data_IF_730782724342
#
_entry.id   IF_730782724342
#
_cell.length_a   1.000
_cell.length_b   1.000
_cell.length_c   1.000
_cell.angle_alpha   90.00
_cell.angle_beta   90.00
_cell.angle_gamma   90.00
#
_symmetry.space_group_name_H-M   'P 1'
#
loop_
_entity.id
_entity.type
_entity.pdbx_description
1 polymer ?
#
# COMPACT_ATOMS: atom_id res chain seq x y z
N UNK A 1 24.09 11.03 3.71
CA UNK A 1 22.28 11.25 3.35
C UNK A 1 22.28 10.12 2.58
N UNK A 2 21.16 9.12 3.19
CA UNK A 2 20.99 7.88 2.37
C UNK A 2 20.72 7.84 1.21
N UNK A 3 20.70 6.88 0.49
CA UNK A 3 19.86 6.80 -1.20
C UNK A 3 18.27 6.89 -0.65
N UNK A 4 17.57 7.86 -1.90
CA UNK A 4 16.01 7.24 -1.94
C UNK A 4 15.79 6.29 -1.42
N UNK A 5 15.80 4.80 -1.89
CA UNK A 5 15.38 3.61 -1.72
C UNK A 5 16.46 3.20 -0.63
N UNK A 6 16.35 2.33 0.36
CA UNK A 6 16.56 1.77 1.43
C UNK A 6 16.50 0.27 0.99
N UNK A 7 17.45 -1.04 1.71
CA UNK A 7 17.15 -2.34 1.08
C UNK A 7 16.88 -3.35 2.35
N UNK A 8 16.57 -2.78 3.19
CA UNK A 8 16.06 -3.24 4.66
C UNK A 8 14.74 -2.54 5.78
N UNK A 9 13.75 -2.18 5.11
CA UNK A 9 12.76 -1.61 5.26
C UNK A 9 12.36 -2.99 6.54
N UNK A 10 12.11 -3.03 7.71
CA UNK A 10 12.05 -3.76 8.91
C UNK A 10 10.49 -4.08 8.65
N UNK A 11 10.16 -5.80 8.82
CA UNK A 11 8.35 -5.56 9.03
C UNK A 11 8.08 -6.16 10.42
N UNK A 12 9.00 -6.63 11.21
CA UNK A 12 8.66 -7.01 12.82
C UNK A 12 9.84 -5.30 13.18
N UNK A 13 9.65 -5.03 14.54
CA UNK A 13 10.16 -4.15 15.20
C UNK A 13 11.68 -3.86 15.20
N UNK A 14 11.65 -3.06 14.39
CA UNK A 14 13.28 -2.89 14.22
C UNK A 14 13.55 -1.07 13.32
N UNK A 15 14.42 -0.31 13.49
CA UNK A 15 15.33 0.12 12.36
C UNK A 15 15.18 0.14 11.06
N UNK A 16 14.63 1.54 10.25
CA UNK A 16 15.29 0.65 8.64
C UNK A 16 16.55 0.81 8.57
N UNK A 17 17.48 0.31 7.55
CA UNK A 17 18.52 0.15 7.54
C UNK A 17 18.99 1.29 6.30
N UNK A 18 20.04 2.30 6.91
CA UNK A 18 20.59 2.99 5.71
C UNK A 18 21.25 2.09 4.61
N UNK A 19 21.84 0.88 4.78
CA UNK A 19 22.63 0.21 4.33
C UNK A 19 21.69 -0.48 2.74
N UNK A 20 22.66 -0.79 1.54
CA UNK A 20 22.26 -1.02 -0.12
C UNK A 20 22.49 -2.54 0.11
N UNK A 21 21.60 -3.36 -0.36
CA UNK A 21 22.23 -4.41 -1.00
C UNK A 21 22.89 -4.33 -1.85
N UNK A 22 23.84 -5.28 -2.18
CA UNK A 22 24.87 -5.17 -3.63
C UNK A 22 25.57 -3.84 -3.55
N UNK A 23 25.82 -3.38 -2.25
CA UNK A 23 26.56 -1.89 -2.10
C UNK A 23 28.01 -1.80 -2.35
N UNK A 24 28.05 -1.31 -3.69
CA UNK A 24 29.81 -1.05 -3.69
C UNK A 24 30.08 0.51 -4.30
N UNK A 25 31.59 0.37 -3.28
CA UNK A 25 31.68 1.48 -3.58
C UNK A 25 32.60 1.18 -4.89
N UNK A 26 33.15 2.82 -5.45
CA UNK A 26 33.38 3.28 -6.51
C UNK A 26 34.02 4.35 -6.18
N UNK A 27 35.05 4.86 -7.51
CA UNK A 27 35.93 5.23 -7.52
C UNK A 27 35.47 7.44 -6.98
N UNK A 28 36.48 7.90 -6.18
CA UNK A 28 35.78 9.19 -6.20
C UNK A 28 34.94 9.47 -4.61
N UNK A 29 34.95 8.75 -4.05
CA UNK A 29 33.63 8.44 -2.91
C UNK A 29 31.96 8.33 -3.35
N UNK A 30 31.74 7.85 -4.48
CA UNK A 30 30.66 7.58 -5.23
C UNK A 30 30.29 5.95 -4.69
N UNK A 31 28.66 5.26 -4.51
CA UNK A 31 28.79 4.31 -4.44
C UNK A 31 27.48 4.00 -4.84
N UNK A 32 27.09 2.72 -5.23
CA UNK A 32 26.41 2.63 -5.68
C UNK A 32 25.60 0.57 -5.38
N UNK A 33 24.26 0.62 -5.46
CA UNK A 33 23.48 -0.54 -4.86
C UNK A 33 22.09 -1.00 -5.62
N UNK A 34 22.19 -2.21 -5.34
CA UNK A 34 21.11 -2.86 -6.16
C UNK A 34 19.88 -2.46 -6.03
N UNK A 35 19.71 -2.03 -4.55
CA UNK A 35 18.09 -1.90 -4.35
C UNK A 35 18.30 -0.24 -4.97
N UNK A 36 19.05 0.34 -4.68
CA UNK A 36 19.18 1.85 -5.83
C UNK A 36 18.75 1.67 -7.07
N UNK A 37 19.41 1.14 -7.74
CA UNK A 37 19.36 0.52 -9.25
C UNK A 37 17.51 0.30 -9.65
N UNK A 38 17.61 -0.58 -8.53
CA UNK A 38 16.01 -1.46 -8.61
C UNK A 38 14.94 -0.54 -8.40
N UNK A 39 14.67 0.06 -7.25
CA UNK A 39 13.98 1.35 -6.88
C UNK A 39 13.79 2.20 -7.56
N UNK A 40 14.76 2.93 -8.00
CA UNK A 40 14.63 3.77 -9.29
C UNK A 40 13.86 3.49 -10.75
N UNK A 41 14.20 1.88 -10.89
CA UNK A 41 13.90 0.94 -12.31
C UNK A 41 12.30 0.71 -12.19
N UNK A 42 12.27 0.65 -10.75
CA UNK A 42 10.83 0.16 -10.60
C UNK A 42 9.34 1.05 -10.84
N UNK A 43 10.15 2.19 -10.14
CA UNK A 43 9.46 3.68 -9.84
C UNK A 43 9.19 4.33 -11.29
N UNK A 44 10.23 4.36 -11.98
CA UNK A 44 10.00 4.99 -13.77
C UNK A 44 9.16 3.88 -14.32
N UNK A 45 9.18 2.59 -13.76
CA UNK A 45 7.94 1.66 -14.44
C UNK A 45 6.36 1.37 -14.10
N UNK A 46 6.39 2.58 -13.21
CA UNK A 46 5.24 2.90 -12.56
C UNK A 46 4.17 3.38 -13.38
N UNK A 47 4.20 4.23 -14.50
CA UNK A 47 3.28 5.10 -15.25
C UNK A 47 3.21 3.62 -16.44
N UNK A 48 4.36 2.99 -17.10
CA UNK A 48 4.10 2.26 -18.21
C UNK A 48 3.15 0.83 -17.47
N UNK A 49 3.27 0.47 -16.58
CA UNK A 49 2.12 -0.49 -15.55
C UNK A 49 0.85 0.15 -15.46
N UNK A 50 0.66 1.17 -15.35
CA UNK A 50 -0.41 1.98 -14.51
C UNK A 50 -1.66 2.09 -16.02
N UNK A 51 -1.56 2.12 -16.61
CA UNK A 51 -2.61 1.67 -17.85
C UNK A 51 -1.40 1.46 -19.08
N UNK A 52 -2.29 -0.02 -19.75
CA UNK A 52 -1.33 -0.88 -20.88
C UNK A 52 -2.67 -0.88 -22.30
N UNK A 53 -1.89 -0.97 -23.01
CA UNK A 53 -2.73 -1.02 -24.26
C UNK A 53 -2.96 -2.31 -24.67
N UNK A 54 -4.36 -2.71 -25.33
CA UNK A 54 -4.61 -3.89 -26.07
C UNK A 54 -4.89 -3.53 -27.63
N UNK A 55 -5.10 -4.76 -28.14
CA UNK A 55 -5.62 -4.42 -29.87
C UNK A 55 -7.05 -3.68 -29.42
N UNK A 56 -7.81 -3.51 -28.57
CA UNK A 56 -9.17 -3.08 -28.68
C UNK A 56 -9.86 -2.05 -28.22
N UNK A 57 -8.60 -1.06 -26.99
CA UNK A 57 -8.34 -0.39 -26.11
C UNK A 57 -7.17 -0.25 -24.86
N UNK A 58 -7.69 0.15 -23.72
CA UNK A 58 -6.93 -0.01 -23.23
C UNK A 58 -6.77 -0.53 -21.51
N UNK A 59 -6.34 -1.02 -20.67
CA UNK A 59 -6.43 -1.52 -19.56
C UNK A 59 -5.72 -0.68 -18.16
N UNK A 60 -7.04 -0.64 -17.24
CA UNK A 60 -5.97 0.78 -16.17
C UNK A 60 -5.95 -0.33 -14.72
N UNK A 61 -4.58 -0.49 -14.44
CA UNK A 61 -3.70 -1.01 -13.52
C UNK A 61 -4.17 -0.72 -12.45
N UNK A 62 -3.52 0.07 -12.38
CA UNK A 62 -3.27 1.36 -10.88
C UNK A 62 -4.06 2.65 -11.37
N UNK A 63 -4.79 3.10 -10.74
CA UNK A 63 -5.18 4.31 -10.58
C UNK A 63 -4.07 5.90 -10.05
N UNK A 64 -3.43 6.57 -10.61
CA UNK A 64 -2.66 7.78 -10.82
C UNK A 64 -3.29 9.10 -10.93
N UNK A 65 -3.28 9.86 -9.99
CA UNK A 65 -3.67 11.09 -10.87
C UNK A 65 -2.61 11.81 -12.08
N UNK A 66 -3.04 12.20 -12.92
CA UNK A 66 -2.27 12.86 -14.10
C UNK A 66 -3.45 12.55 -15.94
N UNK A 67 -2.39 12.64 -16.46
CA UNK A 67 -2.76 12.74 -17.62
C UNK A 67 -2.18 11.05 -18.50
N UNK A 68 -2.77 10.23 -18.96
CA UNK A 68 -2.52 9.00 -19.84
C UNK A 68 -2.80 9.37 -21.54
N UNK A 69 -1.73 9.23 -22.38
CA UNK A 69 -1.81 9.64 -23.44
C UNK A 69 -1.27 7.98 -24.25
N UNK A 70 -2.19 7.42 -24.60
CA UNK A 70 -2.30 5.99 -25.58
C UNK A 70 -2.70 6.62 -26.99
N UNK A 71 -2.31 5.05 -27.87
CA UNK A 71 -2.74 5.36 -29.38
C UNK A 71 -3.96 5.40 -29.46
N UNK A 72 -4.81 4.87 -28.61
CA UNK A 72 -6.17 5.09 -28.56
C UNK A 72 -7.28 6.12 -27.99
N UNK A 73 -6.50 6.79 -27.39
CA UNK A 73 -6.91 7.99 -26.82
C UNK A 73 -6.22 8.67 -25.02
N UNK A 74 -6.76 9.92 -25.01
CA UNK A 74 -6.11 10.83 -23.87
C UNK A 74 -7.18 10.42 -23.08
N UNK A 75 -6.22 10.36 -21.98
CA UNK A 75 -7.29 10.16 -20.50
C UNK A 75 -6.72 11.15 -19.23
N UNK A 76 -7.55 11.77 -18.58
CA UNK A 76 -7.57 12.69 -17.38
C UNK A 76 -7.78 12.17 -16.23
N UNK A 77 -7.23 11.69 -15.16
CA UNK A 77 -7.09 10.55 -14.15
C UNK A 77 -7.01 11.38 -12.74
N UNK A 78 -8.33 11.77 -11.78
CA UNK A 78 -8.19 12.19 -10.41
C UNK A 78 -8.34 11.61 -9.54
N UNK A 79 -7.88 10.64 -8.71
CA UNK A 79 -7.73 9.72 -7.77
C UNK A 79 -7.66 10.13 -6.56
N UNK A 80 -7.79 9.38 -5.12
CA UNK A 80 -7.79 9.71 -3.76
C UNK A 80 -6.88 8.57 -3.29
N UNK A 81 -6.88 7.45 -3.75
CA UNK A 81 -6.23 6.38 -3.90
C UNK A 81 -4.78 7.01 -3.48
N UNK A 82 -3.79 6.26 -2.72
CA UNK A 82 -4.55 4.73 -2.14
C UNK A 82 -5.35 4.84 -0.56
N UNK A 83 -5.66 6.13 -0.15
CA UNK A 83 -6.36 6.35 0.96
C UNK A 83 -7.59 6.57 1.17
N UNK A 84 -8.21 7.22 -0.51
CA UNK A 84 -9.54 6.60 -0.13
C UNK A 84 -9.88 6.08 -1.85
N UNK A 85 -11.26 5.64 -1.87
CA UNK A 85 -11.11 4.30 -2.82
C UNK A 85 -11.94 5.42 -4.50
N UNK A 86 -12.24 6.72 -4.37
CA UNK A 86 -12.50 7.74 -5.10
C UNK A 86 -11.22 7.84 -6.36
N UNK A 87 -12.03 7.52 -7.27
CA UNK A 87 -11.14 7.93 -9.11
C UNK A 87 -12.42 8.38 -10.13
N UNK A 88 -11.92 9.08 -10.70
CA UNK A 88 -12.38 9.79 -11.93
C UNK A 88 -11.55 9.78 -13.17
N UNK A 89 -12.56 9.13 -13.96
CA UNK A 89 -11.35 8.80 -15.53
C UNK A 89 -12.16 10.45 -16.47
N UNK A 90 -11.48 11.00 -17.06
CA UNK A 90 -12.29 12.17 -18.44
C UNK A 90 -11.30 11.52 -19.28
N UNK A 91 -12.27 10.63 -20.15
CA UNK A 91 -12.06 10.64 -21.91
C UNK A 91 -11.71 12.18 -22.26
N UNK A 92 -10.46 12.62 -22.97
CA UNK A 92 -10.65 13.52 -23.47
C UNK A 92 -10.19 13.35 -24.75
N UNK A 93 -10.18 12.13 -25.68
CA UNK A 93 -10.14 11.42 -26.92
C UNK A 93 -11.26 10.57 -27.69
N UNK A 94 -12.30 11.72 -27.93
CA UNK A 94 -13.87 10.31 -28.56
C UNK A 94 -12.99 9.31 -29.49
N UNK A 95 -14.00 8.30 -29.44
CA UNK A 95 -13.39 7.12 -30.16
C UNK A 95 -14.57 5.45 -30.03
N UNK A 96 -14.35 4.83 -30.92
CA UNK A 96 -14.59 3.14 -30.34
C UNK A 96 -13.75 2.47 -29.62
N UNK A 97 -13.52 1.99 -28.64
CA UNK A 97 -12.82 1.67 -28.00
C UNK A 97 -12.86 0.80 -26.78
N UNK A 98 -12.35 -0.50 -26.57
CA UNK A 98 -12.54 -0.65 -25.17
C UNK A 98 -11.50 0.07 -23.75
N UNK A 99 -12.52 0.18 -22.76
CA UNK A 99 -11.82 0.32 -21.43
C UNK A 99 -11.57 -0.53 -20.18
N UNK A 100 -10.47 -1.30 -20.40
CA UNK A 100 -10.58 -2.38 -18.87
C UNK A 100 -10.64 -1.81 -17.77
N UNK A 101 -10.83 -1.58 -16.68
CA UNK A 101 -11.08 -1.12 -15.31
C UNK A 101 -10.80 -2.30 -13.96
N UNK A 102 -9.75 -2.40 -13.50
CA UNK A 102 -9.44 -3.11 -12.35
C UNK A 102 -10.13 -3.14 -11.27
N UNK A 103 -10.73 -3.94 -10.66
CA UNK A 103 -11.71 -4.05 -9.60
C UNK A 103 -10.51 -4.66 -8.18
N UNK A 104 -10.24 -4.07 -7.32
CA UNK A 104 -9.31 -4.38 -6.46
C UNK A 104 -9.86 -5.50 -5.74
N UNK A 105 -9.05 -7.19 -5.27
CA UNK A 105 -9.46 -7.73 -4.83
C UNK A 105 -9.80 -7.64 -2.96
N UNK A 106 -9.02 -5.75 -2.63
CA UNK A 106 -9.04 -5.46 -0.96
C UNK A 106 -10.28 -4.91 -0.91
N UNK A 107 -11.25 -4.76 -2.13
CA UNK A 107 -12.10 -3.84 -1.63
C UNK A 107 -13.44 -4.72 -1.68
N UNK A 108 -14.17 -4.67 -0.36
CA UNK A 108 -15.53 -5.07 0.28
C UNK A 108 -16.38 -4.75 -0.69
N UNK A 109 -16.98 -3.71 -1.44
CA UNK A 109 -17.84 -3.10 -2.49
C UNK A 109 -16.86 -2.35 -3.29
N UNK A 110 -17.47 -2.30 -4.78
CA UNK A 110 -17.31 -1.56 -5.81
C UNK A 110 -18.52 -0.95 -6.45
N UNK A 111 -18.72 0.68 -6.83
CA UNK A 111 -19.71 0.75 -7.75
C UNK A 111 -18.69 1.77 -8.71
N UNK A 112 -19.18 1.57 -10.01
CA UNK A 112 -18.85 2.13 -11.31
C UNK A 112 -20.09 2.91 -11.58
N UNK A 113 -19.54 4.71 -12.17
CA UNK A 113 -20.82 4.86 -12.73
C UNK A 113 -20.02 5.31 -14.29
N UNK A 114 -20.83 5.59 -15.04
CA UNK A 114 -20.46 5.94 -16.65
C UNK A 114 -21.72 7.00 -16.95
N UNK A 115 -20.64 8.12 -17.00
CA UNK A 115 -21.97 9.18 -17.07
C UNK A 115 -23.27 9.47 -15.65
N UNK A 116 -22.66 9.40 -14.58
CA UNK A 116 -23.93 8.79 -13.85
C UNK A 116 -24.91 8.00 -13.61
N UNK A 117 -24.56 7.00 -14.60
CA UNK A 117 -25.57 5.26 -15.02
C UNK A 117 -24.65 4.75 -14.26
N UNK A 118 -24.86 3.78 -13.46
CA UNK A 118 -24.12 2.55 -12.53
C UNK A 118 -24.10 1.07 -13.45
N UNK A 119 -22.58 0.84 -13.71
CA UNK A 119 -22.50 -0.28 -14.07
C UNK A 119 -22.39 -1.40 -13.74
N UNK A 120 -22.84 -2.75 -13.49
CA UNK A 120 -22.53 -3.69 -12.86
C UNK A 120 -20.90 -3.98 -12.95
N UNK A 121 -20.28 -4.11 -11.95
CA UNK A 121 -19.41 -4.98 -11.72
C UNK A 121 -19.16 -6.08 -10.70
N UNK A 122 -18.07 -6.82 -11.03
CA UNK A 122 -17.22 -7.62 -9.34
C UNK A 122 -15.85 -7.20 -8.82
N UNK A 123 -15.93 -7.73 -7.58
CA UNK A 123 -14.38 -7.49 -7.34
C UNK A 123 -13.79 -8.51 -7.51
N UNK A 124 -12.60 -8.17 -7.30
CA UNK A 124 -11.42 -9.11 -8.28
C UNK A 124 -11.35 -9.40 -9.68
N UNK A 125 -11.72 -8.48 -10.13
CA UNK A 125 -12.08 -8.64 -11.95
C UNK A 125 -11.42 -7.28 -12.45
N UNK A 126 -11.67 -7.80 -13.70
CA UNK A 126 -11.64 -6.37 -14.87
C UNK A 126 -12.96 -6.26 -15.26
N UNK A 127 -13.63 -5.06 -14.98
CA UNK A 127 -15.03 -4.25 -15.49
C UNK A 127 -14.05 -4.09 -17.17
N UNK A 128 -14.98 -4.51 -18.23
CA UNK A 128 -14.69 -4.23 -19.86
C UNK A 128 -15.93 -3.07 -20.18
N UNK A 129 -15.79 -1.79 -20.44
CA UNK A 129 -16.33 -1.07 -21.12
C UNK A 129 -16.25 -0.87 -22.74
N UNK A 130 -16.85 -1.57 -23.85
CA UNK A 130 -16.80 -1.36 -24.77
C UNK A 130 -17.35 -0.37 -25.53
N UNK A 131 -17.40 1.05 -25.77
CA UNK A 131 -18.37 1.51 -26.15
C UNK A 131 -17.88 2.66 -27.38
N UNK A 132 -19.12 3.62 -27.69
CA UNK A 132 -18.21 4.95 -28.47
C UNK A 132 -18.34 6.21 -27.78
N UNK A 133 -16.99 6.51 -27.01
CA UNK A 133 -16.78 7.16 -26.03
C UNK A 133 -17.07 8.61 -26.97
N UNK A 134 -17.28 9.55 -26.08
CA UNK A 134 -17.41 11.35 -26.09
C UNK A 134 -16.24 11.69 -25.42
N UNK A 135 -15.79 13.19 -25.82
CA UNK A 135 -14.94 13.53 -25.56
C UNK A 135 -15.65 14.13 -24.05
N UNK A 136 -15.03 14.10 -22.89
CA UNK A 136 -15.82 14.66 -21.78
C UNK A 136 -16.76 13.28 -20.88
N UNK A 137 -16.43 12.11 -21.32
CA UNK A 137 -17.27 10.76 -20.65
C UNK A 137 -16.42 10.71 -19.67
N UNK A 138 -17.49 10.62 -18.93
CA UNK A 138 -16.54 10.81 -16.93
C UNK A 138 -17.29 9.40 -16.83
N UNK A 139 -15.75 8.65 -16.16
CA UNK A 139 -16.21 7.06 -15.78
C UNK A 139 -15.91 7.19 -14.10
N UNK A 140 -16.73 7.76 -13.19
CA UNK A 140 -16.68 7.24 -12.02
C UNK A 140 -16.48 5.80 -11.21
N UNK A 141 -15.00 5.67 -10.47
CA UNK A 141 -14.71 4.09 -9.64
C UNK A 141 -14.87 4.93 -8.04
N UNK A 142 -16.26 4.53 -7.30
CA UNK A 142 -16.11 4.45 -5.61
C UNK A 142 -15.99 2.73 -5.39
N UNK A 143 -14.54 3.09 -4.76
CA UNK A 143 -13.98 1.47 -3.67
C UNK A 143 -14.00 1.59 -2.10
N UNK A 144 -15.32 1.32 -1.92
CA UNK A 144 -15.20 0.94 0.11
C UNK A 144 -14.52 -0.10 0.56
N UNK A 145 -13.70 0.28 1.19
CA UNK A 145 -12.74 -1.14 2.22
C UNK A 145 -13.05 -0.89 3.59
N UNK A 146 -13.07 -1.81 4.85
CA UNK A 146 -12.82 -1.47 5.32
C UNK A 146 -11.28 -2.36 6.10
N UNK A 147 -10.59 -1.92 7.08
CA UNK A 147 -9.22 -2.72 7.32
C UNK A 147 -9.51 -4.31 7.86
N UNK A 148 -8.34 -4.72 7.43
CA UNK A 148 -8.56 -6.22 7.34
C UNK A 148 -7.37 -6.61 8.68
N UNK A 149 -7.74 -7.20 9.43
CA UNK A 149 -6.26 -8.14 10.70
C UNK A 149 -5.89 -9.07 9.43
N UNK A 150 -4.78 -9.23 9.23
CA UNK A 150 -3.60 -9.97 8.69
C UNK A 150 -2.89 -10.80 9.25
N UNK A 151 -3.29 -12.64 9.62
CA UNK A 151 -2.63 -13.12 10.40
C UNK A 151 -1.46 -14.02 10.10
N UNK A 152 -0.32 -13.58 10.40
CA UNK A 152 0.97 -14.40 10.02
C UNK A 152 0.70 -16.01 9.66
N UNK A 153 1.15 -17.05 8.80
CA UNK A 153 0.92 -18.18 8.49
C UNK A 153 1.60 -18.93 9.45
N UNK A 154 2.96 -18.00 10.01
CA UNK A 154 4.18 -18.62 10.51
C UNK A 154 4.95 -19.48 9.24
N UNK A 155 6.49 -19.44 9.75
CA UNK A 155 7.27 -19.90 8.77
C UNK A 155 7.74 -21.45 9.47
N UNK A 156 8.50 -22.53 8.81
CA UNK A 156 9.08 -23.35 9.31
C UNK A 156 10.28 -23.28 10.61
N UNK A 157 10.92 -22.30 9.51
CA UNK A 157 12.76 -21.92 9.98
C UNK A 157 12.24 -20.60 11.55
N UNK A 158 11.08 -20.57 11.48
CA UNK A 158 10.59 -19.13 12.69
C UNK A 158 9.53 -19.40 12.93
N UNK A 159 8.48 -20.50 13.40
CA UNK A 159 7.54 -21.04 13.89
C UNK A 159 6.49 -19.81 14.87
N UNK A 160 7.32 -18.95 15.39
CA UNK A 160 7.05 -17.51 16.25
C UNK A 160 6.66 -16.84 15.38
N UNK A 161 6.76 -16.44 14.64
CA UNK A 161 6.53 -15.27 13.55
C UNK A 161 5.06 -15.89 13.39
N UNK A 162 4.49 -17.20 13.50
CA UNK A 162 2.67 -17.13 13.37
C UNK A 162 2.15 -16.25 14.49
N UNK A 163 2.92 -16.02 15.65
CA UNK A 163 1.92 -14.88 16.06
C UNK A 163 2.16 -13.44 16.02
N UNK A 164 2.05 -12.87 14.50
CA UNK A 164 1.97 -11.92 14.58
C UNK A 164 0.73 -11.40 13.48
N UNK A 165 0.52 -10.31 13.72
CA UNK A 165 -0.84 -9.53 13.17
C UNK A 165 -0.23 -8.48 12.34
N UNK A 166 -0.38 -7.99 10.94
CA UNK A 166 -0.93 -6.98 10.67
C UNK A 166 -2.05 -6.59 10.41
N UNK A 167 -1.95 -4.91 9.76
CA UNK A 167 -3.16 -4.23 9.39
C UNK A 167 -3.48 -4.08 7.92
N UNK A 168 -3.97 -4.49 7.23
CA UNK A 168 -4.30 -3.59 5.79
C UNK A 168 -5.48 -2.84 5.33
N UNK A 169 -5.29 -1.87 5.70
CA UNK A 169 -5.98 -0.89 5.01
C UNK A 169 -6.36 -0.75 3.21
N UNK A 170 -7.16 -0.99 2.76
CA UNK A 170 -6.97 -0.96 1.21
C UNK A 170 -6.05 -1.71 0.27
N UNK A 171 -5.07 -1.04 -0.35
CA UNK A 171 -3.65 -1.23 -0.49
C UNK A 171 -2.56 -0.93 0.19
N UNK A 172 -2.94 -0.62 1.47
CA UNK A 172 -2.11 -0.24 2.39
C UNK A 172 -1.67 -1.21 3.46
N UNK A 173 -0.37 -1.52 3.68
CA UNK A 173 -0.32 -1.60 5.06
C UNK A 173 0.15 -0.61 5.92
N UNK A 174 -0.23 -0.95 7.39
CA UNK A 174 0.09 0.25 8.46
C UNK A 174 0.81 -0.15 9.26
N UNK A 175 1.61 0.51 9.85
CA UNK A 175 2.67 0.15 11.09
C UNK A 175 2.97 1.39 12.02
N UNK A 176 3.22 0.76 12.92
CA UNK A 176 3.51 1.44 14.02
C UNK A 176 4.57 2.59 14.08
N UNK A 177 4.65 3.03 14.28
CA UNK A 177 6.21 4.76 14.49
C UNK A 177 6.46 4.67 15.97
N UNK A 178 7.94 4.20 16.15
CA UNK A 178 8.37 4.70 18.37
C UNK A 178 8.23 6.24 18.45
N UNK A 179 8.31 7.16 17.39
CA UNK A 179 7.29 8.37 16.96
C UNK A 179 6.30 8.64 17.72
N UNK A 180 5.34 7.80 17.64
CA UNK A 180 3.81 7.70 17.98
C UNK A 180 3.17 6.72 18.55
N UNK A 181 4.45 6.53 19.30
CA UNK A 181 4.15 5.57 20.03
C UNK A 181 4.46 4.11 20.83
N UNK A 182 4.44 2.96 21.54
CA UNK A 182 5.52 1.68 21.45
C UNK A 182 5.23 0.95 20.65
N UNK A 183 6.56 0.24 20.35
CA UNK A 183 6.57 -0.74 19.15
C UNK A 183 7.27 -1.94 19.50
N UNK A 184 6.64 -3.02 18.73
CA UNK A 184 7.30 -4.62 19.81
C UNK A 184 7.09 -5.08 20.72
N UNK A 185 5.74 -4.15 20.96
CA UNK A 185 4.72 -4.26 22.06
C UNK A 185 3.48 -4.87 21.76
N UNK A 186 3.08 -6.44 22.16
CA UNK A 186 2.08 -7.35 22.04
C UNK A 186 0.36 -6.59 21.85
N UNK A 187 0.07 -6.58 21.03
CA UNK A 187 -1.60 -7.05 20.79
C UNK A 187 -2.84 -7.15 21.16
N UNK A 188 -4.19 -7.27 21.95
CA UNK A 188 -5.25 -8.06 21.45
C UNK A 188 -6.31 -7.03 20.58
N UNK A 189 -6.46 -6.98 19.47
CA UNK A 189 -6.95 -6.59 18.82
C UNK A 189 -9.17 -7.55 18.61
N UNK A 190 -9.56 -6.34 18.91
CA UNK A 190 -11.16 -6.93 19.09
C UNK A 190 -12.17 -6.66 18.11
N UNK A 191 -11.63 -4.94 18.09
CA UNK A 191 -12.69 -4.26 16.50
C UNK A 191 -11.23 -4.20 16.07
N UNK A 192 -11.78 -3.50 14.80
CA UNK A 192 -11.27 -2.90 13.32
C UNK A 192 -11.61 -1.65 13.33
N UNK A 193 -12.31 -0.88 14.14
CA UNK A 193 -12.69 0.12 14.04
C UNK A 193 -11.03 1.15 13.59
N UNK A 194 -11.04 1.77 12.36
CA UNK A 194 -10.04 3.13 12.55
C UNK A 194 -10.54 4.29 12.66
N UNK A 195 -10.27 5.36 13.50
CA UNK A 195 -10.60 6.30 13.52
C UNK A 195 -9.22 7.27 13.03
N UNK A 196 -9.15 8.25 12.44
CA UNK A 196 -8.69 8.86 11.40
C UNK A 196 -7.72 9.76 12.30
N UNK A 197 -6.41 10.11 12.33
CA UNK A 197 -5.53 11.07 13.19
C UNK A 197 -4.93 11.96 12.52
N UNK A 198 -3.97 12.74 13.11
CA UNK A 198 -2.98 13.83 12.87
C UNK A 198 -2.13 13.92 13.57
N UNK A 199 -1.49 12.81 14.34
CA UNK A 199 -0.35 13.03 15.60
C UNK A 199 0.42 12.85 14.87
N UNK A 200 0.93 12.46 14.00
CA UNK A 200 2.30 12.05 13.27
C UNK A 200 3.32 13.40 13.24
N UNK A 201 4.40 13.54 13.84
CA UNK A 201 5.39 14.72 13.73
C UNK A 201 5.57 14.68 11.99
N UNK A 202 5.88 13.86 11.21
CA UNK A 202 6.12 13.44 9.55
C UNK A 202 4.74 14.10 8.64
N UNK A 203 5.51 13.21 7.57
CA UNK A 203 4.74 13.51 6.42
C UNK A 203 4.03 12.26 6.74
N UNK A 204 2.54 12.19 6.34
CA UNK A 204 1.59 10.36 6.21
C UNK A 204 1.16 10.50 4.90
N UNK A 205 0.53 9.06 4.43
CA UNK A 205 -0.86 9.21 3.43
C UNK A 205 -1.63 8.66 4.10
N UNK A 206 -1.54 8.48 5.02
CA UNK A 206 -2.60 8.13 6.08
C UNK A 206 -2.03 7.67 7.86
N UNK A 207 -2.99 8.29 8.47
CA UNK A 207 -2.64 7.83 10.03
C UNK A 207 -4.42 7.72 10.65
N UNK A 208 -4.22 6.40 11.37
CA UNK A 208 -5.21 5.88 11.99
C UNK A 208 -4.85 5.73 13.58
N UNK A 209 -5.95 5.96 14.66
CA UNK A 209 -5.72 5.33 15.97
C UNK A 209 -6.68 3.96 15.88
N UNK A 210 -6.45 3.11 16.33
CA UNK A 210 -7.14 1.88 16.74
C UNK A 210 -6.71 1.27 18.05
N UNK A 211 -8.57 1.05 18.62
CA UNK A 211 -8.45 0.87 20.37
C UNK A 211 -7.91 -1.02 20.48
N UNK A 212 -7.33 -1.33 21.13
CA UNK A 212 -6.69 -2.48 21.44
C UNK A 212 -6.68 -2.35 23.19
N UNK A 213 -6.78 -3.70 23.50
CA UNK A 213 -7.21 -4.21 25.09
C UNK A 213 -6.01 -3.20 25.55
N UNK A 214 -4.87 -3.08 25.37
CA UNK A 214 -3.69 -2.41 26.01
C UNK A 214 -4.08 -0.80 25.44
N UNK A 215 -4.58 -0.41 25.16
CA UNK A 215 -5.11 0.99 24.99
C UNK A 215 -4.96 1.32 23.54
N UNK A 216 -5.24 2.76 23.45
CA UNK A 216 -5.19 3.17 21.97
C UNK A 216 -3.62 3.14 21.03
N UNK A 217 -3.37 2.47 20.06
CA UNK A 217 -2.29 2.68 19.05
C UNK A 217 -2.41 3.52 17.93
N UNK A 218 -1.45 4.22 17.83
CA UNK A 218 -1.49 4.98 16.27
C UNK A 218 -1.08 4.51 15.17
N UNK A 219 -1.21 4.16 14.26
CA UNK A 219 -0.62 3.59 12.89
C UNK A 219 -1.03 4.89 12.25
N UNK A 220 0.29 4.40 11.19
CA UNK A 220 0.64 5.50 9.67
C UNK A 220 0.98 4.41 8.88
N UNK A 221 0.68 4.59 7.08
CA UNK A 221 0.85 4.10 6.00
C UNK A 221 2.71 3.50 6.20
N UNK A 222 3.08 2.25 5.97
CA UNK A 222 4.11 1.33 6.34
C UNK A 222 5.25 2.35 5.40
N UNK A 223 5.03 2.76 4.49
CA UNK A 223 6.16 3.73 3.20
C UNK A 223 6.19 4.86 4.06
N UNK A 224 5.38 5.42 4.91
CA UNK A 224 6.44 6.93 5.77
C UNK A 224 6.36 6.12 7.46
N UNK A 225 6.43 5.41 7.92
CA UNK A 225 6.79 5.10 9.05
C UNK A 225 8.69 4.65 9.29
N UNK A 226 9.46 4.80 10.27
CA UNK A 226 10.62 4.70 10.48
C UNK A 226 11.61 5.07 9.22
N UNK A 227 10.64 6.45 8.85
CA UNK A 227 12.27 7.33 7.43
C UNK A 227 12.92 7.78 7.74
N UNK A 228 13.35 8.24 9.63
CA UNK A 228 14.05 8.97 9.98
C UNK A 228 15.33 8.17 10.18
N UNK A 229 15.10 6.62 10.14
CA UNK A 229 16.39 6.00 10.36
C UNK A 229 16.74 6.29 12.00
N UNK A 230 16.04 6.45 12.80
CA UNK A 230 16.61 6.52 13.87
C UNK A 230 15.62 5.83 15.10
N UNK A 231 14.50 5.61 14.67
CA UNK A 231 13.52 5.27 15.22
C UNK A 231 13.13 3.74 14.88
N UNK A 232 12.77 2.95 15.54
CA UNK A 232 11.90 2.16 15.25
C UNK A 232 10.25 1.78 14.75
N UNK A 233 10.49 0.53 13.85
CA UNK A 233 8.93 0.86 13.26
C UNK A 233 8.68 -1.13 13.05
N UNK A 234 7.18 -1.09 13.09
CA UNK A 234 6.64 -2.49 12.76
C UNK A 234 5.74 -2.66 12.04
N UNK A 235 5.49 -3.35 11.30
CA UNK A 235 4.11 -3.68 10.58
C UNK A 235 3.17 -5.14 11.21
N UNK A 236 4.12 -5.89 11.41
CA UNK A 236 3.87 -7.17 11.95
C UNK A 236 3.65 -7.08 13.16
N UNK A 237 2.84 -6.41 14.59
CA UNK A 237 3.10 -6.68 15.98
C UNK A 237 2.84 -7.95 16.28
N UNK A 238 3.27 -7.92 17.17
CA UNK A 238 3.32 -9.54 17.88
C UNK A 238 2.07 -9.27 19.01
N UNK A 239 1.32 -10.47 19.11
CA UNK A 239 0.20 -11.09 19.35
C UNK A 239 0.21 -11.32 21.26
N UNK A 240 -0.46 -11.45 21.79
CA UNK A 240 -0.52 -11.61 23.46
C UNK A 240 0.34 -13.36 23.51
N UNK A 241 -0.16 -14.11 22.54
CA UNK A 241 0.37 -14.99 22.56
C UNK A 241 1.98 -15.33 22.00
N UNK A 242 1.92 -14.63 21.54
CA UNK A 242 4.05 -14.15 21.27
C UNK A 242 4.81 -14.25 22.45
N UNK A 243 3.81 -13.62 23.17
CA UNK A 243 4.59 -12.98 24.98
C UNK A 243 4.50 -14.34 25.87
N UNK A 244 3.57 -14.81 25.55
CA UNK A 244 3.49 -16.19 26.45
C UNK A 244 4.80 -17.08 25.84
N UNK A 245 4.29 -17.71 24.89
CA UNK A 245 5.47 -18.57 24.17
C UNK A 245 6.91 -18.25 24.39
N UNK A 246 7.42 -17.02 24.02
CA UNK A 246 8.78 -16.19 24.64
C UNK A 246 9.05 -16.64 25.97
N UNK A 247 8.16 -16.42 27.37
CA UNK A 247 8.26 -16.59 28.28
C UNK A 247 8.57 -18.21 28.73
N UNK A 248 7.73 -19.41 27.90
CA UNK A 248 7.76 -20.59 28.02
C UNK A 248 9.37 -21.27 27.52
N UNK A 249 10.38 -20.07 26.52
CA UNK A 249 11.82 -20.65 25.92
C UNK A 249 12.67 -20.65 27.84
N UNK A 250 13.29 -21.76 27.82
CA UNK A 250 14.38 -21.53 28.92
C UNK A 250 15.30 -20.46 28.77
N UNK A 251 15.52 -19.91 29.68
CA UNK A 251 16.80 -18.80 29.81
C UNK A 251 17.75 -18.61 28.93
N UNK A 252 18.13 -20.50 28.74
CA UNK A 252 19.78 -20.32 28.54
C UNK A 252 19.50 -20.43 26.33
N UNK A 253 18.18 -20.33 26.18
CA UNK A 253 17.76 -20.23 25.01
C UNK A 253 17.45 -18.48 24.75
N UNK A 254 17.30 -18.12 25.00
CA UNK A 254 17.35 -16.37 25.07
C UNK A 254 18.54 -15.14 24.58
#
# INVERSE_FOLDING_TARGET
GGLPFDSYSPLLAAKRGRQTGGLKFMEQGTYYGCCAAIGAAGTGMVPLISVMETKQGVVFHFYCSGTVETAQGIFAVNTKMPVKGDTEISVLTAGNYEIQLRIPPYCKSAEVRVNGETVSCAVNSYLVLQREWKENDLIQLIFDWDATLLQAKGFEEDPMSSYHVAIQYGPLILARDERLGSVGTPVTISDLTLTSSAKAPFPTMCEFELETKEGTITLVDYASAGKDWQTRMECWMPTKEYEREIWEIPSQFK
#
